data_IF_505211654139
#
_entry.id   IF_505211654139
#
_cell.length_a   1.000
_cell.length_b   1.000
_cell.length_c   1.000
_cell.angle_alpha   90.00
_cell.angle_beta   90.00
_cell.angle_gamma   90.00
#
_symmetry.space_group_name_H-M   'P 1'
#
loop_
_entity.id
_entity.type
_entity.pdbx_description
1 polymer ?
#
# COMPACT_ATOMS: atom_id res chain seq x y z
N UNK A 1 27.61 -18.49 7.51
CA UNK A 1 28.00 -18.93 6.37
C UNK A 1 26.61 -19.41 5.74
N UNK A 2 26.06 -18.36 4.64
CA UNK A 2 24.84 -18.60 3.69
C UNK A 2 25.05 -18.12 2.35
N UNK A 3 25.60 -19.67 1.39
CA UNK A 3 26.05 -18.69 -0.04
C UNK A 3 25.01 -18.00 -0.72
N UNK A 4 26.16 -17.56 -1.69
CA UNK A 4 26.14 -17.39 -2.96
C UNK A 4 24.28 -16.68 -3.58
N UNK A 5 24.46 -15.37 -3.83
CA UNK A 5 23.80 -14.68 -5.20
C UNK A 5 22.43 -14.74 -5.12
N UNK A 6 21.83 -14.15 -4.51
CA UNK A 6 20.23 -13.35 -4.93
C UNK A 6 20.54 -12.19 -5.26
N UNK A 7 20.68 -12.27 -6.54
CA UNK A 7 20.68 -10.76 -7.60
C UNK A 7 20.07 -9.84 -6.77
N UNK A 8 20.32 -8.21 -6.86
CA UNK A 8 19.21 -7.40 -6.67
C UNK A 8 18.03 -7.40 -7.28
N UNK A 9 17.17 -8.30 -7.21
CA UNK A 9 15.87 -7.84 -7.78
C UNK A 9 15.44 -6.65 -7.08
N UNK A 10 14.98 -5.79 -8.05
CA UNK A 10 14.49 -4.63 -7.74
C UNK A 10 13.06 -5.23 -7.18
N UNK A 11 12.87 -4.95 -5.81
CA UNK A 11 10.94 -5.51 -5.50
C UNK A 11 9.96 -3.80 -5.71
N UNK A 12 9.20 -4.50 -6.79
CA UNK A 12 8.57 -3.35 -7.46
C UNK A 12 7.90 -2.48 -6.46
N UNK A 13 8.18 -1.28 -7.33
CA UNK A 13 7.33 0.26 -5.70
C UNK A 13 6.32 0.35 -6.93
N UNK A 14 5.13 0.95 -5.96
CA UNK A 14 4.16 1.26 -6.07
C UNK A 14 4.11 2.71 -5.33
N UNK A 15 3.39 3.56 -6.44
CA UNK A 15 2.39 4.79 -6.46
C UNK A 15 1.10 4.81 -5.57
N UNK A 16 0.82 5.08 -4.37
CA UNK A 16 -0.76 4.59 -4.19
C UNK A 16 -1.06 6.22 -3.36
N UNK A 17 -2.49 6.45 -4.01
CA UNK A 17 -3.20 7.97 -3.97
C UNK A 17 -4.44 7.61 -3.05
N UNK A 18 -4.71 7.74 -1.79
CA UNK A 18 -5.80 8.10 -1.44
C UNK A 18 -7.33 8.80 -1.70
N UNK A 19 -7.95 8.02 -2.53
CA UNK A 19 -9.32 9.28 -2.82
C UNK A 19 -10.60 8.86 -2.92
N UNK A 20 -10.36 8.58 -0.92
CA UNK A 20 -11.33 9.22 -0.07
C UNK A 20 -12.03 7.89 0.32
N UNK A 21 -13.11 7.94 1.30
CA UNK A 21 -13.65 6.51 1.49
C UNK A 21 -13.48 6.68 3.27
N UNK A 22 -13.46 5.05 4.00
CA UNK A 22 -13.28 5.07 5.48
C UNK A 22 -14.70 6.07 5.73
N UNK A 23 -14.88 6.22 6.99
CA UNK A 23 -15.56 6.84 7.44
C UNK A 23 -16.14 8.61 7.80
N UNK A 24 -14.37 9.18 7.64
CA UNK A 24 -14.52 10.30 7.69
C UNK A 24 -13.15 11.20 6.31
N UNK A 25 -12.99 10.33 5.50
CA UNK A 25 -12.30 10.56 4.21
C UNK A 25 -10.81 11.08 4.92
N UNK A 26 -10.08 10.50 5.56
CA UNK A 26 -9.28 10.95 6.25
C UNK A 26 -7.73 10.33 5.60
N UNK A 27 -7.17 11.49 5.15
CA UNK A 27 -5.65 11.19 4.44
C UNK A 27 -6.19 11.34 2.50
N UNK A 28 -6.77 12.10 1.98
CA UNK A 28 -8.04 12.13 0.66
C UNK A 28 -6.94 13.08 -0.15
N UNK A 29 -6.35 12.54 -0.95
CA UNK A 29 -5.05 13.20 -1.56
C UNK A 29 -3.60 13.24 -1.34
N UNK A 30 -3.74 12.58 -0.08
CA UNK A 30 -2.57 12.12 0.18
C UNK A 30 -2.07 11.07 -0.82
N UNK A 31 -0.48 11.16 -1.01
CA UNK A 31 0.17 10.46 -2.25
C UNK A 31 1.64 9.50 -1.45
N UNK A 32 1.62 7.97 -1.70
CA UNK A 32 3.10 7.56 -0.83
C UNK A 32 3.30 6.83 -1.83
N UNK A 33 4.59 6.05 -1.75
CA UNK A 33 5.37 5.23 -2.36
C UNK A 33 5.30 3.94 -1.42
N UNK A 34 5.39 2.98 -1.57
CA UNK A 34 5.22 1.25 -0.71
C UNK A 34 5.83 0.10 -2.03
N UNK A 35 6.72 -0.28 -1.10
CA UNK A 35 7.59 -1.44 -1.79
C UNK A 35 6.51 -2.90 -1.61
N UNK A 36 6.11 -3.66 -2.98
CA UNK A 36 5.49 -5.05 -2.96
C UNK A 36 6.13 -5.75 -2.00
N UNK A 37 5.84 -6.18 -1.24
CA UNK A 37 6.52 -7.28 -0.15
C UNK A 37 5.95 -8.77 -0.33
N UNK A 38 4.65 -8.69 -0.50
CA UNK A 38 3.89 -10.45 -0.40
C UNK A 38 2.89 -10.03 -1.37
N UNK A 39 1.77 -11.04 -1.25
CA UNK A 39 0.59 -11.32 -2.34
C UNK A 39 -0.15 -11.88 -1.19
N UNK A 40 -1.70 -10.97 -1.43
CA UNK A 40 -3.09 -11.64 -0.84
C UNK A 40 -3.72 -12.46 -1.09
N UNK A 41 -4.03 -13.55 -1.23
CA UNK A 41 -4.39 -14.55 -2.38
C UNK A 41 -6.17 -14.28 -1.98
N UNK A 42 -6.41 -13.98 -0.88
CA UNK A 42 -7.94 -13.69 -0.64
C UNK A 42 -8.09 -11.70 -0.65
N UNK A 43 -7.76 -11.37 -1.78
CA UNK A 43 -7.94 -10.41 -2.08
C UNK A 43 -8.44 -10.01 -3.00
N UNK A 44 -9.64 -8.89 -3.39
CA UNK A 44 -10.04 -8.78 -5.46
C UNK A 44 -9.01 -8.09 -5.94
N UNK A 45 -9.03 -8.43 -7.34
CA UNK A 45 -8.15 -7.87 -8.25
C UNK A 45 -8.17 -6.12 -7.97
N UNK A 46 -6.61 -5.57 -7.89
CA UNK A 46 -6.62 -4.23 -7.98
C UNK A 46 -6.73 -3.64 -6.00
N UNK A 47 -7.44 -4.96 -5.39
CA UNK A 47 -6.74 -4.42 -3.79
C UNK A 47 -5.43 -4.59 -3.21
N UNK A 48 -4.72 -3.67 -2.57
CA UNK A 48 -3.94 -3.80 -1.71
C UNK A 48 -3.93 -4.01 -0.28
N UNK A 49 -3.42 -5.15 0.13
CA UNK A 49 -3.09 -5.29 1.88
C UNK A 49 -2.33 -3.98 2.19
N UNK A 50 -2.58 -3.45 2.89
CA UNK A 50 -1.01 -2.27 3.67
C UNK A 50 -0.68 -3.01 4.62
N UNK A 51 0.63 -3.03 4.84
CA UNK A 51 0.92 -2.60 6.25
C UNK A 51 0.54 -1.48 7.23
N UNK A 52 0.82 -2.05 8.22
CA UNK A 52 -0.14 -0.77 9.18
C UNK A 52 0.43 0.68 8.83
N UNK A 53 1.65 0.74 8.88
CA UNK A 53 2.63 2.14 8.08
C UNK A 53 2.03 2.60 7.52
N UNK A 54 2.23 1.84 6.28
CA UNK A 54 1.71 2.51 4.72
C UNK A 54 0.21 2.81 5.04
N UNK A 55 -1.13 2.24 5.80
CA UNK A 55 -2.42 2.61 6.17
C UNK A 55 -2.17 3.68 6.55
N UNK A 56 -1.54 3.84 7.44
CA UNK A 56 -1.48 5.08 8.16
C UNK A 56 -1.15 6.51 7.89
N UNK A 57 0.09 6.37 6.63
CA UNK A 57 0.84 7.06 5.97
C UNK A 57 -0.64 7.69 4.77
N UNK A 58 -1.07 6.80 4.30
CA UNK A 58 -2.48 7.30 3.37
C UNK A 58 -3.71 7.99 4.29
N UNK A 59 -3.77 7.11 5.48
CA UNK A 59 -5.26 7.59 6.31
C UNK A 59 -4.62 8.96 7.30
N UNK A 60 -3.49 9.92 7.06
CA UNK A 60 -3.24 11.15 8.22
C UNK A 60 -2.59 10.18 9.76
N UNK A 61 -2.59 9.25 10.17
CA UNK A 61 -2.08 8.50 10.80
C UNK A 61 -3.57 7.81 11.69
N UNK A 62 -4.58 7.83 11.14
CA UNK A 62 -5.68 6.95 11.94
C UNK A 62 -5.19 5.52 11.04
N UNK A 63 -6.44 4.53 11.70
CA UNK A 63 -6.81 3.33 11.27
C UNK A 63 -7.87 2.95 10.62
N UNK A 64 -8.70 4.42 10.11
CA UNK A 64 -9.80 4.95 9.44
C UNK A 64 -11.09 3.72 9.20
N UNK A 65 -11.71 2.94 10.34
CA UNK A 65 -12.70 1.99 10.29
C UNK A 65 -14.03 2.55 9.07
N UNK A 66 -13.69 1.67 8.64
CA UNK A 66 -13.89 -0.31 9.13
C UNK A 66 -12.31 -0.99 8.92
N UNK A 67 -11.49 -0.02 8.12
CA UNK A 67 -10.32 -0.63 8.11
C UNK A 67 -10.01 -0.85 6.34
N UNK A 68 -10.64 -0.06 5.76
CA UNK A 68 -10.52 0.30 3.97
C UNK A 68 -11.15 1.49 3.61
N UNK A 69 -10.64 2.27 2.48
CA UNK A 69 -10.67 3.12 1.77
C UNK A 69 -10.44 3.07 0.56
N UNK A 70 -10.85 4.19 -0.54
CA UNK A 70 -10.82 3.33 -2.18
C UNK A 70 -9.33 4.59 -2.33
N UNK A 71 -8.50 3.51 -3.41
CA UNK A 71 -7.05 4.08 -3.30
C UNK A 71 -7.03 4.20 -5.31
N UNK A 72 -6.39 4.98 -5.52
CA UNK A 72 -5.68 4.79 -7.03
C UNK A 72 -3.75 4.04 -7.05
N UNK A 73 -3.62 3.24 -7.74
CA UNK A 73 -2.63 2.97 -7.62
C UNK A 73 -1.51 2.60 -8.84
N UNK A 74 -0.45 2.75 -9.15
CA UNK A 74 0.11 2.15 -10.51
C UNK A 74 1.72 1.94 -9.93
N UNK A 75 2.24 0.59 -10.53
CA UNK A 75 3.66 0.56 -10.35
C UNK A 75 4.81 2.02 -10.49
N UNK A 76 5.65 1.90 -9.64
CA UNK A 76 6.44 3.59 -9.84
C UNK A 76 7.47 2.59 -11.01
N UNK A 77 7.88 3.72 -11.81
CA UNK A 77 8.77 3.87 -12.93
C UNK A 77 10.35 4.05 -12.46
#
# INVERSE_FOLDING_TARGET
MAPRGLAATTTPMIEITNTGGGQSNNGVGRVIQAVVQDTCPGCDQNHLDLSTGAFKALTGGNLDPPGEFNIDWHFAM
#
